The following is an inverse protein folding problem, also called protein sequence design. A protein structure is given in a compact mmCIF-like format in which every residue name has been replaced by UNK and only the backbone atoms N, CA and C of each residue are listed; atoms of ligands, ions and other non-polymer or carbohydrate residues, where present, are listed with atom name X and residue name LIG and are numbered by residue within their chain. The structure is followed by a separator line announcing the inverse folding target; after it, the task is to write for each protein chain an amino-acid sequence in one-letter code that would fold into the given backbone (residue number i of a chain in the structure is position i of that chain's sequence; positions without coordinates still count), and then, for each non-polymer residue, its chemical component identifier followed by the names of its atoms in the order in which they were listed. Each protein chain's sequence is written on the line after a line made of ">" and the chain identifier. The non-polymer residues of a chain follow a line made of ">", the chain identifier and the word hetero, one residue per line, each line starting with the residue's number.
data_IF_398756817254
#
_entry.id   IF_398756817254
#
_cell.length_a   1.000
_cell.length_b   1.000
_cell.length_c   1.000
_cell.angle_alpha   90.00
_cell.angle_beta   90.00
_cell.angle_gamma   90.00
#
_symmetry.space_group_name_H-M   'P 1'
#
loop_
_entity.id
_entity.type
_entity.pdbx_description
1 polymer ?
#
# COMPACT_ATOMS: atom_id res chain seq x y z
N UNK A 1 -1.23 -0.55 -9.48
CA UNK A 1 -0.19 -0.76 -8.97
C UNK A 1 1.04 -1.46 -9.99
N UNK A 2 0.86 -2.74 -10.77
CA UNK A 2 1.87 -3.22 -11.22
C UNK A 2 2.11 -2.27 -13.04
N UNK A 3 1.62 -1.44 -13.42
CA UNK A 3 1.83 -0.59 -14.43
C UNK A 3 2.30 0.88 -13.98
N UNK A 4 2.57 0.97 -12.51
CA UNK A 4 3.50 1.78 -12.21
C UNK A 4 4.75 1.87 -11.54
N UNK A 5 4.69 0.45 -10.96
CA UNK A 5 5.85 0.20 -10.48
C UNK A 5 6.28 -1.28 -11.12
N UNK A 6 7.64 -2.06 -10.92
CA UNK A 6 8.20 -2.63 -11.59
C UNK A 6 7.97 -4.09 -10.46
N UNK A 7 8.16 -4.03 -8.94
CA UNK A 7 7.54 -5.05 -8.53
C UNK A 7 6.50 -4.45 -7.78
N UNK A 8 5.56 -5.93 -7.72
CA UNK A 8 4.14 -5.79 -6.95
C UNK A 8 4.09 -6.76 -6.10
N UNK A 9 3.55 -6.55 -4.81
CA UNK A 9 3.53 -7.98 -3.66
C UNK A 9 2.28 -7.82 -3.20
N UNK A 10 1.66 -8.99 -3.70
CA UNK A 10 0.10 -9.02 -3.01
C UNK A 10 -0.11 -9.67 -1.85
N UNK A 11 -0.66 -9.70 -0.60
CA UNK A 11 -0.69 -10.50 0.67
C UNK A 11 -2.36 -10.85 0.22
N UNK A 12 -2.11 -12.48 0.34
CA UNK A 12 -3.24 -13.60 0.62
C UNK A 12 -3.08 -14.22 1.88
N UNK A 13 -4.53 -14.70 1.68
CA UNK A 13 -4.84 -15.35 3.33
C UNK A 13 -3.93 -16.74 2.51
N UNK A 14 -3.58 -17.67 3.17
CA UNK A 14 -3.37 -19.29 2.94
C UNK A 14 -4.68 -20.18 2.51
N UNK A 15 -3.76 -20.93 1.47
CA UNK A 15 -5.44 -21.74 1.15
C UNK A 15 -6.11 -20.63 -0.53
N UNK A 16 -6.09 -19.49 -0.51
CA UNK A 16 -6.24 -18.58 -1.77
C UNK A 16 -5.74 -18.92 -3.18
N UNK A 17 -5.10 -20.14 -3.62
CA UNK A 17 -4.66 -20.29 -4.35
C UNK A 17 -5.43 -20.01 -5.83
N UNK A 18 -6.63 -19.97 -5.87
CA UNK A 18 -7.45 -18.85 -7.30
C UNK A 18 -7.20 -17.37 -7.06
N UNK A 19 -7.13 -16.45 -6.34
CA UNK A 19 -6.70 -15.73 -5.92
C UNK A 19 -5.31 -15.48 -6.57
N UNK A 20 -4.39 -15.65 -5.80
CA UNK A 20 -2.81 -16.09 -5.67
C UNK A 20 -2.60 -16.39 -7.31
N UNK A 21 -3.04 -17.33 -8.70
CA UNK A 21 -2.98 -16.87 -9.42
C UNK A 21 -3.81 -16.31 -10.84
N UNK A 22 -4.53 -15.57 -10.40
CA UNK A 22 -5.01 -14.26 -10.72
C UNK A 22 -4.24 -13.16 -10.72
N UNK A 23 -3.83 -12.90 -9.33
CA UNK A 23 -2.65 -11.99 -9.16
C UNK A 23 -1.62 -11.99 -9.61
N UNK A 24 -0.67 -13.85 -10.31
CA UNK A 24 0.26 -13.86 -10.38
C UNK A 24 0.46 -13.71 -12.12
N UNK A 25 -0.82 -14.17 -13.03
CA UNK A 25 -1.04 -13.56 -14.11
C UNK A 25 -1.46 -11.86 -14.66
N UNK A 26 -1.70 -11.85 -13.44
CA UNK A 26 -1.37 -9.78 -13.52
C UNK A 26 0.33 -9.14 -13.49
N UNK A 27 1.22 -10.14 -13.10
CA UNK A 27 2.48 -9.93 -12.68
C UNK A 27 2.49 -9.91 -11.27
N UNK A 28 2.28 -9.80 -10.57
CA UNK A 28 1.98 -9.36 -9.01
C UNK A 28 2.52 -11.12 -8.30
N UNK A 29 4.13 -10.37 -7.58
CA UNK A 29 3.75 -11.95 -6.56
C UNK A 29 3.05 -12.28 -5.23
N UNK A 30 2.58 -13.02 -5.35
CA UNK A 30 2.13 -13.36 -3.99
C UNK A 30 2.61 -13.99 -2.55
N UNK A 31 2.14 -12.73 -1.59
CA UNK A 31 3.07 -14.03 -0.35
C UNK A 31 1.61 -14.21 0.73
N UNK A 32 1.62 -15.39 1.03
CA UNK A 32 0.65 -16.14 1.86
C UNK A 32 1.24 -15.65 3.63
N UNK A 33 0.22 -15.02 3.92
CA UNK A 33 0.29 -14.60 5.36
C UNK A 33 -0.44 -15.64 6.23
N UNK A 34 0.13 -15.79 7.02
CA UNK A 34 -0.74 -16.77 7.85
C UNK A 34 -1.67 -16.15 9.04
N UNK A 35 -1.27 -14.94 9.27
CA UNK A 35 -1.44 -14.09 9.95
C UNK A 35 -2.63 -13.27 9.55
N UNK A 36 -3.05 -13.23 7.95
CA UNK A 36 -3.89 -12.43 7.49
C UNK A 36 -5.37 -12.04 7.89
N UNK A 37 -5.49 -13.09 9.02
CA UNK A 37 -7.38 -12.87 9.40
C UNK A 37 -7.06 -12.41 11.18
N UNK A 38 -6.09 -11.92 11.25
CA UNK A 38 -5.42 -10.86 12.00
C UNK A 38 -5.97 -9.25 11.70
N UNK A 39 -5.54 -9.34 10.26
CA UNK A 39 -6.51 -7.62 10.27
C UNK A 39 -5.14 -7.14 9.27
N UNK A 40 -5.28 -5.80 9.23
CA UNK A 40 -4.47 -5.49 7.96
C UNK A 40 -3.11 -5.00 8.09
N UNK A 41 -2.92 -4.82 9.61
CA UNK A 41 -1.79 -4.60 9.85
C UNK A 41 -0.49 -6.17 9.97
N UNK A 42 -1.42 -6.65 10.78
CA UNK A 42 -0.77 -8.52 10.23
C UNK A 42 -0.18 -8.70 8.56
N UNK A 43 -1.00 -8.25 7.55
CA UNK A 43 -1.13 -8.23 6.63
C UNK A 43 -0.16 -7.41 6.18
N UNK A 44 0.21 -6.45 6.32
CA UNK A 44 1.48 -5.23 5.93
C UNK A 44 2.14 -5.94 6.57
N UNK A 45 2.66 -6.26 7.77
CA UNK A 45 3.65 -6.81 8.47
C UNK A 45 4.11 -7.91 7.62
N UNK A 46 3.24 -8.67 7.08
CA UNK A 46 3.81 -9.96 6.21
C UNK A 46 4.44 -9.68 4.79
N UNK A 47 3.59 -8.56 4.36
CA UNK A 47 4.22 -8.29 3.03
C UNK A 47 6.00 -7.59 3.42
N UNK A 48 5.79 -6.67 4.20
CA UNK A 48 7.29 -5.70 4.38
C UNK A 48 8.37 -6.77 4.87
N UNK A 49 7.91 -7.74 5.74
CA UNK A 49 9.16 -9.20 5.72
C UNK A 49 9.51 -9.92 4.84
N UNK A 50 8.69 -10.22 3.62
CA UNK A 50 8.79 -10.72 2.12
C UNK A 50 9.30 -10.07 1.47
N UNK A 51 10.00 -8.33 1.64
CA UNK A 51 10.78 -7.77 0.89
C UNK A 51 11.58 -6.59 1.88
N UNK A 52 11.63 -7.07 2.79
CA UNK A 52 12.94 -6.84 3.93
C UNK A 52 14.10 -5.72 3.67
N UNK A 53 14.55 -6.21 2.36
CA UNK A 53 15.70 -5.74 1.72
C UNK A 53 15.32 -4.60 0.66
N UNK A 54 14.01 -4.16 0.32
CA UNK A 54 13.32 -3.22 -0.47
C UNK A 54 14.09 -1.40 -0.04
N UNK A 55 14.31 -0.77 -0.53
CA UNK A 55 14.59 0.42 -0.45
C UNK A 55 13.44 1.48 0.59
N UNK A 56 12.09 1.18 0.08
CA UNK A 56 10.81 2.02 0.83
C UNK A 56 10.04 0.94 -0.07
N UNK A 57 8.61 1.10 0.48
CA UNK A 57 7.24 0.35 -0.16
C UNK A 57 6.01 1.58 -0.27
N UNK A 58 5.66 1.27 -1.17
CA UNK A 58 4.17 2.01 -1.74
C UNK A 58 3.22 0.75 -1.04
N UNK A 59 2.04 1.42 -0.26
CA UNK A 59 1.42 0.59 0.56
C UNK A 59 -0.15 1.22 -0.41
N UNK A 60 -0.84 0.27 -1.22
CA UNK A 60 -2.24 0.42 -1.12
C UNK A 60 -3.02 -0.54 -1.29
N UNK A 61 -4.51 -0.05 -0.65
CA UNK A 61 -5.67 -0.92 -0.31
C UNK A 61 -6.32 -1.40 -1.91
N UNK A 62 -6.06 -2.79 -1.63
CA UNK A 62 -6.88 -3.52 -2.61
C UNK A 62 -8.28 -3.03 -3.09
N UNK A 63 -9.09 -2.61 -2.24
CA UNK A 63 -10.36 -1.84 -2.34
C UNK A 63 -9.87 -0.67 -3.71
N UNK A 64 -9.43 0.39 -3.30
CA UNK A 64 -9.27 1.11 -4.17
C UNK A 64 -8.75 1.28 -5.90
N UNK A 65 -9.11 0.39 -6.79
CA UNK A 65 -9.36 0.34 -7.97
C UNK A 65 -9.10 1.46 -9.22
N UNK A 66 -9.54 2.76 -8.64
CA UNK A 66 -9.46 3.68 -9.37
C UNK A 66 -7.96 4.67 -9.32
N UNK A 67 -7.45 4.53 -8.00
CA UNK A 67 -5.84 5.40 -8.03
C UNK A 67 -4.98 5.47 -9.20
N UNK A 68 -4.94 6.80 -10.47
CA UNK A 68 -4.44 6.81 -11.13
C UNK A 68 -2.76 5.98 -11.24
N UNK A 69 -2.28 5.75 -12.30
CA UNK A 69 -0.49 5.30 -11.99
C UNK A 69 0.23 6.39 -12.04
N UNK A 70 0.13 7.43 -12.18
CA UNK A 70 0.73 8.31 -12.27
C UNK A 70 0.87 8.93 -10.75
N UNK A 71 -0.24 9.12 -9.95
CA UNK A 71 -0.36 9.28 -8.30
C UNK A 71 0.64 8.07 -7.37
N UNK A 72 0.39 6.90 -8.34
CA UNK A 72 1.22 5.86 -7.34
C UNK A 72 3.13 6.20 -7.51
N UNK A 73 3.09 6.39 -8.66
CA UNK A 73 4.43 6.91 -9.23
C UNK A 73 5.08 7.68 -8.68
N UNK A 74 4.44 8.99 -8.71
CA UNK A 74 4.63 10.52 -7.55
C UNK A 74 4.88 9.81 -6.48
N UNK A 75 4.00 9.36 -5.72
CA UNK A 75 4.46 8.74 -4.24
C UNK A 75 5.89 8.16 -4.16
N UNK A 76 5.92 6.85 -4.80
CA UNK A 76 7.20 5.78 -4.98
C UNK A 76 8.49 7.42 -5.51
N UNK A 77 8.25 8.05 -5.79
CA UNK A 77 9.29 9.06 -6.45
C UNK A 77 9.56 9.70 -5.13
N UNK A 78 8.71 10.63 -4.34
CA UNK A 78 8.89 11.42 -2.96
C UNK A 78 9.77 10.55 -2.47
N UNK A 79 9.49 9.14 -2.29
CA UNK A 79 10.85 8.05 -1.09
C UNK A 79 11.39 8.04 -1.58
N UNK A 80 11.83 7.87 -2.95
CA UNK A 80 13.59 7.83 -3.92
C UNK A 80 14.02 9.05 -3.75
N UNK A 81 13.84 10.22 -3.70
CA UNK A 81 13.94 11.49 -2.91
C UNK A 81 14.20 12.01 -1.87
N UNK A 82 13.97 10.52 -1.15
CA UNK A 82 14.30 11.47 0.66
C UNK A 82 13.30 11.42 1.43
N UNK A 83 12.16 11.20 0.81
CA UNK A 83 10.85 11.24 1.70
C UNK A 83 10.73 10.32 2.97
N UNK A 84 10.54 10.49 3.96
CA UNK A 84 10.40 9.23 5.30
C UNK A 84 8.94 8.83 4.80
N UNK A 85 7.87 9.63 4.75
CA UNK A 85 6.62 8.93 4.36
C UNK A 85 6.59 10.09 3.73
N UNK A 86 5.65 9.78 2.36
CA UNK A 86 4.72 10.49 1.50
C UNK A 86 3.00 9.78 1.52
N UNK A 87 2.47 10.59 0.70
CA UNK A 87 0.86 10.40 0.55
C UNK A 87 0.44 11.63 -0.87
N UNK A 88 -0.88 10.99 -1.53
CA UNK A 88 -1.43 12.05 -2.40
C UNK A 88 -2.54 12.98 -1.41
N UNK A 89 -2.19 14.11 -1.68
CA UNK A 89 -3.35 14.87 -1.11
C UNK A 89 -4.28 15.06 -2.34
N UNK A 90 -5.78 15.53 -2.18
CA UNK A 90 -6.96 15.58 -3.46
C UNK A 90 -7.34 16.51 -2.59
N UNK A 91 -7.81 17.92 -3.07
CA UNK A 91 -8.49 18.72 -2.28
C UNK A 91 -8.17 18.70 -1.01
N UNK A 92 -7.01 18.84 -0.46
CA UNK A 92 -7.02 18.92 0.95
C UNK A 92 -6.65 17.90 2.16
N UNK A 93 -7.53 16.85 1.51
CA UNK A 93 -7.81 14.93 2.02
C UNK A 93 -6.49 14.22 1.51
N UNK A 94 -5.80 13.68 2.49
CA UNK A 94 -4.86 12.74 2.33
C UNK A 94 -5.57 11.71 1.84
N UNK A 95 -5.29 10.90 1.03
CA UNK A 95 -5.69 9.58 0.57
C UNK A 95 -4.15 8.38 0.54
N UNK A 96 -4.53 7.80 -0.61
CA UNK A 96 -3.46 6.54 -0.89
C UNK A 96 -3.21 6.27 -1.96
N UNK A 97 -1.97 6.12 -2.53
CA UNK A 97 -1.31 5.06 -1.20
C UNK A 97 -0.36 6.00 -0.42
N UNK A 98 -0.02 5.52 0.21
CA UNK A 98 1.30 6.12 1.27
C UNK A 98 2.53 5.08 1.56
N UNK A 99 3.35 5.97 0.71
CA UNK A 99 4.99 5.75 0.49
C UNK A 99 5.36 5.81 2.22
N UNK A 100 6.77 4.80 2.38
CA UNK A 100 7.64 4.68 3.38
C UNK A 100 8.79 4.21 3.16
N UNK A 101 9.63 4.82 3.24
CA UNK A 101 11.17 4.67 3.33
C UNK A 101 11.39 3.64 4.04
N UNK A 102 12.85 2.84 4.21
CA UNK A 102 13.39 1.84 4.54
C UNK A 102 13.61 2.22 6.11
N UNK A 103 13.76 3.07 6.63
CA UNK A 103 13.28 3.86 8.13
C UNK A 103 12.39 3.14 8.45
N UNK A 104 11.75 3.08 8.13
CA UNK A 104 10.23 2.42 8.72
C UNK A 104 10.15 0.97 8.47
N UNK A 105 11.12 0.13 8.30
CA UNK A 105 11.16 -1.27 8.45
C UNK A 105 10.74 -2.17 9.65
N UNK A 106 11.33 -1.94 10.19
CA UNK A 106 10.74 -2.20 11.56
C UNK A 106 9.75 -2.24 12.97
N UNK A 107 9.38 -0.56 12.20
CA UNK A 107 7.59 -0.49 12.97
C UNK A 107 6.90 -1.23 11.78
N UNK A 108 6.54 -1.37 11.01
CA UNK A 108 5.80 -1.82 9.82
C UNK A 108 6.13 -3.23 9.88
N UNK A 109 7.28 -4.38 9.87
CA UNK A 109 7.33 -5.44 10.40
C UNK A 109 6.51 -5.61 11.45
N UNK A 110 6.35 -5.06 13.02
CA UNK A 110 5.75 -5.08 13.90
C UNK A 110 4.21 -4.73 14.12
N UNK A 111 3.61 -4.48 12.91
CA UNK A 111 2.46 -3.98 13.22
C UNK A 111 1.26 -5.28 13.25
N UNK A 112 -0.18 -5.40 13.34
CA UNK A 112 -0.41 -6.17 14.30
C UNK A 112 -2.21 -6.17 14.29
N UNK A 113 -2.83 -6.63 13.97
CA UNK A 113 -4.44 -6.56 14.47
C UNK A 113 -4.76 -5.90 12.65
N UNK A 114 -5.61 -4.73 12.95
CA UNK A 114 -6.20 -4.01 12.05
C UNK A 114 -5.47 -2.78 12.28
N UNK A 115 -4.80 -2.22 13.07
CA UNK A 115 -4.05 -0.88 13.32
C UNK A 115 -3.28 -0.38 11.86
N UNK A 116 -2.93 -1.46 10.87
CA UNK A 116 -2.59 -0.44 9.55
C UNK A 116 -1.23 0.54 10.02
N UNK A 117 -1.22 0.95 8.63
CA UNK A 117 0.42 1.98 8.78
C UNK A 117 -0.37 3.15 9.37
N UNK A 118 -1.52 3.24 9.49
CA UNK A 118 -1.84 4.70 10.02
C UNK A 118 -1.49 5.55 11.27
N UNK A 119 -0.95 4.40 12.50
CA UNK A 119 -0.42 5.00 13.28
C UNK A 119 0.73 5.49 13.58
N UNK A 120 1.78 4.97 11.91
CA UNK A 120 2.89 5.44 11.87
C UNK A 120 2.99 6.78 11.52
N UNK A 121 2.10 6.93 11.02
CA UNK A 121 1.79 8.34 10.34
C UNK A 121 1.32 9.41 11.19
N UNK A 122 0.39 9.08 12.42
CA UNK A 122 -0.04 9.95 13.29
C UNK A 122 1.24 10.27 14.27
N UNK A 123 1.56 9.49 14.84
CA UNK A 123 2.29 9.59 16.48
C UNK A 123 4.00 9.36 16.28
N UNK A 124 4.67 9.42 14.69
CA UNK A 124 5.79 9.62 14.44
C UNK A 124 6.88 10.62 14.66
N UNK A 125 5.96 11.77 14.89
CA UNK A 125 6.99 12.86 14.86
C UNK A 125 7.28 13.20 13.36
N UNK A 126 7.05 12.50 12.39
CA UNK A 126 8.16 11.76 11.32
C UNK A 126 7.36 13.18 10.36
N UNK A 127 7.64 14.22 9.73
CA UNK A 127 6.98 14.90 8.47
C UNK A 127 6.51 14.09 7.05
N UNK A 128 5.12 14.03 7.14
CA UNK A 128 4.48 13.70 5.78
C UNK A 128 4.68 14.23 4.99
N UNK A 129 5.15 13.72 3.80
CA UNK A 129 5.25 14.67 2.67
C UNK A 129 4.17 14.64 1.89
N UNK A 130 3.19 15.39 1.62
CA UNK A 130 1.91 15.77 1.04
C UNK A 130 2.01 16.16 -0.56
N UNK A 131 1.47 14.85 -0.96
CA UNK A 131 1.43 15.08 -2.89
C UNK A 131 0.17 15.83 -3.17
N UNK A 132 -0.05 17.32 -3.69
CA UNK A 132 -0.97 17.54 -4.13
C UNK A 132 -1.32 16.91 -5.68
N UNK A 133 -2.39 16.33 -5.58
CA UNK A 133 -2.79 15.23 -7.09
C UNK A 133 -4.32 15.95 -7.86
N UNK A 134 -4.31 15.43 -8.45
CA UNK A 134 -5.67 15.81 -9.40
C UNK A 134 -6.32 14.47 -9.93
N UNK A 135 -6.55 13.51 -8.73
CA UNK A 135 -6.95 12.60 -8.79
C UNK A 135 -8.10 12.15 -7.46
N UNK A 136 -9.32 12.12 -7.56
CA UNK A 136 -10.16 11.45 -7.00
C UNK A 136 -9.96 10.33 -6.73
N UNK A 137 -9.57 9.03 -7.14
CA UNK A 137 -9.59 7.86 -6.69
C UNK A 137 -8.55 7.78 -5.70
N UNK A 138 -7.32 8.44 -5.23
CA UNK A 138 -6.98 8.33 -3.99
C UNK A 138 -7.84 8.29 -2.82
N UNK A 139 -9.40 9.06 -2.58
CA UNK A 139 -10.18 8.76 -1.26
C UNK A 139 -11.22 8.06 -1.93
N UNK A 140 -11.16 7.12 -2.68
CA UNK A 140 -12.36 6.46 -3.58
C UNK A 140 -11.68 4.72 -3.27
N UNK A 141 -12.96 4.20 -2.35
CA UNK A 141 -13.09 2.41 -2.01
C UNK A 141 -14.09 2.14 -2.70
N UNK A 142 -13.83 0.45 -2.88
CA UNK A 142 -15.02 -0.21 -3.23
C UNK A 142 -15.89 -0.65 -2.15
N UNK A 143 -16.57 -0.24 -1.81
CA UNK A 143 -17.64 -1.00 -0.91
C UNK A 143 -19.01 -2.62 -0.99
N UNK A 144 -18.93 -2.21 -2.51
CA UNK A 144 -20.23 -3.30 -2.49
C UNK A 144 -19.52 -3.44 -4.43
N UNK A 145 -20.05 -5.02 -4.99
CA UNK A 145 -19.89 -4.99 -6.44
C UNK A 145 -20.50 -3.92 -7.24
N UNK A 146 -21.69 -2.84 -6.90
CA UNK A 146 -22.06 -2.69 -7.86
C UNK A 146 -21.22 -0.87 -8.12
N UNK A 147 -20.24 -0.88 -7.11
CA UNK A 147 -19.19 0.44 -6.83
C UNK A 147 -18.61 0.12 -7.79
N UNK A 148 -17.63 -1.10 -8.62
CA UNK A 148 -17.21 -1.37 -9.48
C UNK A 148 -17.23 -0.51 -11.04
N UNK A 149 -16.79 -0.56 -11.41
CA UNK A 149 -17.24 0.21 -13.03
C UNK A 149 -17.04 -0.94 -13.94
N UNK A 150 -18.23 -0.83 -14.50
CA UNK A 150 -18.69 -1.22 -15.69
C UNK A 150 -17.58 -2.36 -16.36
#
# INVERSE_FOLDING_TARGET
>A
MHAALGHVVAVVRPGDDALASVLAASGATSVHCARADEGMGASLACGVAATADAQGWVVALADMPWIAPATIRSVAEAIVAGASIAAPVHRGERGHPVGFSAAHRDALMTLSGDEGARSLVAHGGVVLVRIDVDDPGVLRDVDAPGDLPG
#
